data_IF_880841177439
#
_entry.id   IF_880841177439
#
_cell.length_a   1.000
_cell.length_b   1.000
_cell.length_c   1.000
_cell.angle_alpha   90.00
_cell.angle_beta   90.00
_cell.angle_gamma   90.00
#
_symmetry.space_group_name_H-M   'P 1'
#
loop_
_entity.id
_entity.type
_entity.pdbx_description
1 polymer ?
#
# COMPACT_ATOMS: atom_id res chain seq x y z
N UNK A 1 5.47 18.56 3.40
CA UNK A 1 3.88 18.85 2.00
C UNK A 1 2.83 18.83 2.96
N UNK A 2 2.01 20.13 2.45
CA UNK A 2 0.72 20.01 3.26
C UNK A 2 -0.09 19.19 3.32
N UNK A 3 -0.20 18.23 2.33
CA UNK A 3 -0.83 17.02 2.17
C UNK A 3 -0.71 15.77 3.02
N UNK A 4 0.20 15.88 3.77
CA UNK A 4 0.98 14.56 4.90
C UNK A 4 0.20 14.90 6.39
N UNK A 5 -0.07 14.31 7.36
CA UNK A 5 -0.58 14.53 8.49
C UNK A 5 0.64 14.54 9.20
N UNK A 6 0.07 15.12 10.16
CA UNK A 6 1.48 15.54 11.73
C UNK A 6 2.11 14.28 12.05
N UNK A 7 0.72 13.22 12.27
CA UNK A 7 1.14 11.76 12.91
C UNK A 7 1.66 10.76 11.73
N UNK A 8 1.85 9.97 12.06
CA UNK A 8 2.44 8.62 11.51
C UNK A 8 1.15 7.84 10.27
N UNK A 9 1.51 7.92 9.37
CA UNK A 9 0.52 6.92 8.40
C UNK A 9 0.89 5.90 7.85
N UNK A 10 -0.28 5.43 7.16
CA UNK A 10 0.04 4.33 6.26
C UNK A 10 -0.02 4.79 4.89
N UNK A 11 0.36 4.38 3.80
CA UNK A 11 0.18 4.57 2.60
C UNK A 11 -0.02 3.26 1.46
N UNK A 12 -1.47 3.07 0.92
CA UNK A 12 -1.87 1.79 0.13
C UNK A 12 -1.43 2.35 -1.66
N UNK A 13 -0.62 1.90 -1.88
CA UNK A 13 -0.37 1.58 -3.66
C UNK A 13 -1.36 0.64 -4.28
N UNK A 14 -2.17 0.83 -4.73
CA UNK A 14 -3.49 0.31 -4.87
C UNK A 14 -3.66 0.20 -6.20
N UNK A 15 -3.24 1.21 -7.04
CA UNK A 15 -3.00 1.04 -8.34
C UNK A 15 -2.43 0.36 -9.22
N UNK A 16 -2.70 0.03 -10.44
CA UNK A 16 -1.65 -0.68 -11.30
C UNK A 16 -2.37 -0.69 -12.96
N UNK A 17 -1.40 -0.05 -14.00
CA UNK A 17 -1.89 -0.22 -15.46
C UNK A 17 -2.59 -2.19 -15.50
N UNK A 18 -2.00 -3.16 -14.97
CA UNK A 18 -2.82 -4.32 -15.12
C UNK A 18 -4.00 -5.09 -13.90
N UNK A 19 -5.08 -4.71 -14.31
CA UNK A 19 -6.48 -5.51 -13.80
C UNK A 19 -5.75 -6.46 -13.30
N UNK A 20 -5.44 -7.52 -13.61
CA UNK A 20 -4.79 -8.74 -12.91
C UNK A 20 -4.07 -8.93 -11.81
N UNK A 21 -3.65 -7.47 -11.36
CA UNK A 21 -2.51 -7.26 -10.52
C UNK A 21 -3.20 -6.63 -9.12
N UNK A 22 -4.17 -5.84 -9.21
CA UNK A 22 -5.12 -5.30 -8.56
C UNK A 22 -5.60 -5.81 -7.58
N UNK A 23 -5.43 -5.62 -6.29
CA UNK A 23 -5.81 -6.11 -5.10
C UNK A 23 -7.52 -5.46 -5.39
N UNK A 24 -8.65 -6.12 -4.34
CA UNK A 24 -10.38 -5.51 -4.28
C UNK A 24 -10.39 -4.69 -3.71
N UNK A 25 -11.24 -3.51 -3.92
CA UNK A 25 -11.57 -2.11 -3.18
C UNK A 25 -11.99 -2.98 -1.60
N UNK A 26 -12.65 -4.07 -1.56
CA UNK A 26 -13.28 -4.60 -0.02
C UNK A 26 -11.64 -5.09 0.75
N UNK A 27 -10.84 -5.60 -0.11
CA UNK A 27 -10.03 -5.83 0.92
C UNK A 27 -8.87 -4.95 1.73
N UNK A 28 -8.91 -3.69 0.45
CA UNK A 28 -8.14 -2.54 1.38
C UNK A 28 -9.19 -1.68 2.08
N UNK A 29 -10.28 -1.75 2.15
CA UNK A 29 -11.40 -1.12 3.46
C UNK A 29 -10.72 -1.93 4.51
N UNK A 30 -11.15 -3.22 4.28
CA UNK A 30 -10.59 -4.29 5.65
C UNK A 30 -9.79 -4.12 6.23
N UNK A 31 -8.52 -4.12 5.38
CA UNK A 31 -7.22 -3.68 5.82
C UNK A 31 -6.86 -2.41 6.41
N UNK A 32 -7.57 -1.24 6.02
CA UNK A 32 -7.18 -0.12 6.32
C UNK A 32 -8.42 -0.05 7.48
N UNK A 33 -9.34 -0.83 7.70
CA UNK A 33 -9.91 -0.58 9.00
C UNK A 33 -9.32 -1.37 10.28
N UNK A 34 -8.62 -2.12 10.06
CA UNK A 34 -7.37 -2.82 11.20
C UNK A 34 -6.52 -2.24 11.42
N UNK A 35 -6.29 -0.63 10.51
CA UNK A 35 -5.13 -0.12 11.05
C UNK A 35 -5.55 1.08 11.74
N UNK A 36 -7.01 1.38 11.77
CA UNK A 36 -7.80 2.44 12.51
C UNK A 36 -7.15 2.85 13.87
N UNK A 37 -7.05 3.29 14.36
CA UNK A 37 -7.50 5.30 13.75
C UNK A 37 -6.51 6.07 13.03
N UNK A 38 -5.01 5.18 12.68
CA UNK A 38 -3.89 5.46 11.70
C UNK A 38 -4.84 5.87 10.47
N UNK A 39 -4.14 7.07 9.81
CA UNK A 39 -4.46 7.62 8.64
C UNK A 39 -4.14 7.03 7.38
N UNK A 40 -4.96 6.51 6.72
CA UNK A 40 -4.50 5.76 5.40
C UNK A 40 -4.51 6.69 4.62
N UNK A 41 -3.68 7.20 3.55
CA UNK A 41 -3.03 7.70 2.13
C UNK A 41 -3.73 6.98 1.26
N UNK A 42 -3.90 7.39 0.27
CA UNK A 42 -4.61 6.50 -0.72
C UNK A 42 -3.68 7.54 -2.15
N UNK A 43 -2.96 6.84 -2.98
CA UNK A 43 -1.86 7.66 -4.11
C UNK A 43 -2.32 7.07 -5.04
N UNK A 44 -2.88 7.98 -6.47
CA UNK A 44 -3.52 7.62 -7.83
C UNK A 44 -2.41 8.10 -8.54
N UNK A 45 -2.73 7.63 -9.98
CA UNK A 45 -1.87 8.54 -10.59
C UNK A 45 -2.40 8.25 -12.45
N UNK A 46 -3.84 7.94 -12.53
CA UNK A 46 -4.63 8.03 -13.39
C UNK A 46 -6.01 8.45 -12.80
N UNK A 47 -7.07 8.69 -14.18
CA UNK A 47 -8.80 8.84 -13.59
C UNK A 47 -9.34 7.75 -13.00
N UNK A 48 -8.87 6.67 -13.46
CA UNK A 48 -9.30 5.36 -12.86
C UNK A 48 -9.04 4.94 -11.40
N UNK A 49 -7.76 4.90 -11.26
CA UNK A 49 -7.31 5.12 -9.83
C UNK A 49 -7.72 5.96 -9.11
N UNK A 50 -8.05 7.26 -9.50
CA UNK A 50 -8.23 7.98 -8.72
C UNK A 50 -10.09 7.85 -8.21
N UNK A 51 -10.72 7.77 -9.10
CA UNK A 51 -11.94 6.64 -8.82
C UNK A 51 -12.03 5.57 -8.01
N UNK A 52 -11.03 4.83 -8.14
CA UNK A 52 -11.15 3.24 -7.26
C UNK A 52 -10.58 3.45 -5.74
N UNK A 53 -9.70 4.80 -5.96
CA UNK A 53 -9.53 5.51 -4.35
C UNK A 53 -10.66 6.19 -3.33
N UNK A 54 -11.67 6.37 -4.23
CA UNK A 54 -12.61 7.47 -3.50
C UNK A 54 -13.34 6.25 -3.19
N UNK A 55 -13.77 5.36 -4.16
CA UNK A 55 -14.49 4.32 -3.73
C UNK A 55 -13.80 3.45 -2.45
N UNK A 56 -12.51 3.44 -2.51
CA UNK A 56 -12.52 2.24 -1.22
C UNK A 56 -12.43 3.82 0.12
N UNK A 57 -12.04 4.90 -0.14
CA UNK A 57 -12.12 5.91 1.22
C UNK A 57 -14.01 6.26 1.35
N UNK A 58 -14.59 6.02 0.31
CA UNK A 58 -16.05 5.77 0.85
C UNK A 58 -16.56 5.25 1.77
N UNK A 59 -15.89 3.67 2.34
CA UNK A 59 -15.90 2.58 3.12
C UNK A 59 -14.48 2.55 4.20
N UNK A 60 -14.35 4.09 4.18
CA UNK A 60 -12.49 3.90 5.11
C UNK A 60 -12.53 5.27 5.91
N UNK A 61 -13.59 5.33 7.03
CA UNK A 61 -13.06 6.59 7.73
C UNK A 61 -11.91 7.40 7.89
N UNK A 62 -11.05 6.83 8.28
CA UNK A 62 -9.39 7.18 8.11
C UNK A 62 -8.69 7.39 6.98
N UNK A 63 -9.24 7.00 5.82
CA UNK A 63 -8.89 7.10 4.46
C UNK A 63 -8.73 8.55 3.99
N UNK A 64 -7.71 8.72 3.48
CA UNK A 64 -7.36 10.43 2.49
C UNK A 64 -6.61 10.09 1.13
N UNK A 65 -7.76 10.62 0.32
CA UNK A 65 -7.62 10.28 -1.17
C UNK A 65 -6.43 11.90 -1.41
N UNK A 66 -5.44 11.39 -1.56
CA UNK A 66 -4.75 12.31 -1.89
C UNK A 66 -4.81 13.30 -2.90
N UNK A 67 -4.27 14.57 -3.41
CA UNK A 67 -4.05 15.26 -4.61
C UNK A 67 -3.20 14.32 -5.44
N UNK A 68 -3.37 15.10 -6.57
CA UNK A 68 -2.38 14.38 -7.65
C UNK A 68 -0.55 14.97 -7.36
N UNK A 69 0.12 13.79 -7.07
CA UNK A 69 1.46 14.02 -6.93
C UNK A 69 2.21 13.96 -8.12
N UNK A 70 3.80 14.80 -7.91
CA UNK A 70 4.51 14.45 -8.20
C UNK A 70 5.29 13.36 -8.31
N UNK A 71 6.12 12.89 -9.32
CA UNK A 71 6.84 11.86 -8.84
C UNK A 71 8.10 11.88 -7.43
N UNK A 72 8.60 13.28 -7.32
CA UNK A 72 9.22 13.51 -6.08
C UNK A 72 9.00 13.52 -4.64
N UNK A 73 7.16 13.68 -5.26
CA UNK A 73 6.64 13.36 -4.08
C UNK A 73 5.54 12.75 -3.83
N UNK A 74 5.60 11.43 -4.76
CA UNK A 74 5.29 10.03 -4.60
C UNK A 74 6.73 9.41 -4.02
N UNK A 75 7.41 9.56 -4.48
CA UNK A 75 8.86 9.13 -3.22
C UNK A 75 8.69 9.67 -2.03
N UNK A 76 9.04 10.84 -1.84
CA UNK A 76 8.91 11.62 -0.61
C UNK A 76 7.53 10.43 0.66
N UNK A 77 6.43 10.54 -0.13
CA UNK A 77 5.49 10.09 0.49
C UNK A 77 6.03 8.63 1.27
N UNK A 78 6.19 7.60 -0.60
CA UNK A 78 6.65 6.11 0.02
C UNK A 78 8.21 6.16 1.49
N UNK A 79 8.88 7.03 1.19
CA UNK A 79 10.04 6.92 1.88
C UNK A 79 9.66 7.59 3.37
N UNK A 80 8.56 8.17 4.11
CA UNK A 80 7.76 8.32 4.64
C UNK A 80 7.02 8.03 5.68
N UNK A 81 6.59 7.11 5.08
CA UNK A 81 5.66 6.31 5.25
C UNK A 81 5.64 5.33 6.90
N UNK A 82 4.93 5.54 7.45
CA UNK A 82 5.25 4.19 8.76
C UNK A 82 4.89 3.10 8.11
N UNK A 83 4.22 2.71 7.61
CA UNK A 83 3.53 1.19 6.65
C UNK A 83 3.00 1.72 5.20
N UNK A 84 4.19 0.77 4.44
CA UNK A 84 3.25 1.19 3.01
C UNK A 84 2.80 -0.35 3.13
N UNK A 85 1.84 -0.83 1.88
CA UNK A 85 1.18 -1.41 1.47
C UNK A 85 0.88 -1.22 -0.28
N UNK A 86 1.26 -2.55 -0.52
CA UNK A 86 0.82 -2.13 -2.40
C UNK A 86 0.90 -3.15 -3.09
N UNK A 87 0.26 -3.29 -4.65
CA UNK A 87 0.21 -4.22 -5.27
C UNK A 87 1.83 -4.00 -5.89
N UNK A 88 2.08 -5.37 -6.70
CA UNK A 88 3.59 -4.86 -7.67
C UNK A 88 3.53 -4.07 -8.48
N UNK A 89 4.28 -2.49 -8.09
CA UNK A 89 4.52 -1.39 -8.58
C UNK A 89 5.29 -0.86 -8.02
N UNK A 90 5.83 0.26 -9.01
CA UNK A 90 7.33 0.82 -9.00
C UNK A 90 7.31 1.32 -7.48
N UNK A 91 6.04 2.00 -7.23
CA UNK A 91 6.20 2.98 -5.86
C UNK A 91 6.28 2.11 -4.38
N UNK A 92 5.75 0.86 -4.75
CA UNK A 92 5.67 -0.30 -3.58
C UNK A 92 7.17 -0.38 -3.60
N UNK A 93 7.85 -0.82 -4.65
CA UNK A 93 9.72 -1.02 -4.59
C UNK A 93 10.48 -0.23 -4.41
N UNK A 94 9.74 0.98 -4.57
CA UNK A 94 10.27 2.87 -3.73
C UNK A 94 10.25 2.20 -2.26
N UNK A 95 9.02 2.31 -1.82
CA UNK A 95 9.21 2.20 -0.35
C UNK A 95 9.94 1.10 0.47
N UNK A 96 10.27 0.03 -0.46
CA UNK A 96 10.87 -1.30 -0.25
C UNK A 96 12.21 -0.79 0.11
N UNK A 97 12.95 0.08 -0.80
CA UNK A 97 14.13 0.01 -1.05
C UNK A 97 14.19 1.06 -0.42
N UNK A 98 13.79 2.17 0.34
CA UNK A 98 14.32 2.70 1.57
C UNK A 98 14.18 2.31 3.27
N UNK A 99 13.59 0.63 2.73
CA UNK A 99 13.66 0.06 4.36
C UNK A 99 13.16 0.33 4.95
N UNK A 100 11.22 0.92 4.88
CA UNK A 100 10.10 1.19 5.44
C UNK A 100 9.49 -0.20 5.72
N UNK A 101 8.67 0.15 6.68
CA UNK A 101 7.76 -1.33 6.36
C UNK A 101 7.40 -1.48 5.53
N UNK A 102 7.30 -2.72 4.87
CA UNK A 102 6.39 -2.67 3.40
C UNK A 102 5.79 -4.24 3.20
N UNK A 103 4.79 -4.21 2.91
CA UNK A 103 3.94 -5.48 2.80
C UNK A 103 3.67 -5.64 1.01
N UNK A 104 4.27 -6.52 0.01
CA UNK A 104 3.98 -5.80 -1.39
C UNK A 104 3.14 -6.89 -1.90
N UNK A 105 1.81 -6.73 -2.09
CA UNK A 105 1.05 -8.15 -2.77
C UNK A 105 1.62 -8.61 -4.22
N UNK A 106 1.25 -9.83 -4.22
CA UNK A 106 1.59 -10.30 -5.32
C UNK A 106 -0.12 -11.09 -5.60
N UNK A 107 -0.38 -10.40 -6.69
CA UNK A 107 -1.90 -11.04 -7.26
C UNK A 107 -1.55 -11.43 -8.68
N UNK A 108 -0.98 -11.58 -9.29
CA UNK A 108 -0.80 -11.92 -10.50
C UNK A 108 0.92 -12.28 -11.25
N UNK A 109 1.58 -11.38 -10.80
CA UNK A 109 3.32 -11.51 -10.79
C UNK A 109 3.66 -12.48 -9.86
N UNK A 110 4.63 -12.93 -10.74
CA UNK A 110 5.69 -14.16 -9.93
C UNK A 110 6.28 -13.37 -8.97
N UNK A 111 6.13 -13.93 -7.69
CA UNK A 111 7.13 -13.37 -6.40
C UNK A 111 8.41 -13.26 -6.39
N UNK A 112 9.10 -14.60 -6.76
CA UNK A 112 10.71 -14.61 -7.10
C UNK A 112 10.90 -13.15 -8.26
N UNK A 113 10.49 -12.58 -9.10
CA UNK A 113 10.75 -12.07 -10.19
C UNK A 113 10.98 -10.77 -9.67
N UNK A 114 10.42 -10.28 -8.31
CA UNK A 114 10.49 -8.82 -7.57
C UNK A 114 10.61 -9.00 -6.36
N UNK A 115 10.99 -9.49 -5.70
CA UNK A 115 10.21 -9.64 -4.35
C UNK A 115 11.75 -9.60 -3.47
N UNK A 116 11.53 -7.96 -2.61
CA UNK A 116 12.51 -7.89 -1.92
C UNK A 116 12.34 -7.55 -0.58
N UNK A 117 13.25 -8.66 -0.73
CA UNK A 117 13.20 -10.16 0.65
C UNK A 117 14.70 -9.75 1.35
N UNK A 118 15.22 -8.74 1.33
CA UNK A 118 16.24 -8.12 1.80
C UNK A 118 16.41 -7.89 3.20
N UNK A 119 15.29 -7.16 3.91
CA UNK A 119 15.35 -7.06 4.94
C UNK A 119 13.69 -7.68 5.38
N UNK A 120 13.84 -7.46 7.07
CA UNK A 120 13.02 -8.20 7.78
C UNK A 120 11.27 -7.05 7.96
N UNK A 121 11.92 -6.20 7.40
CA UNK A 121 10.67 -5.11 7.28
C UNK A 121 9.79 -5.22 6.02
N UNK A 122 10.14 -5.53 5.21
CA UNK A 122 9.60 -6.22 3.98
C UNK A 122 8.81 -7.46 3.62
N UNK A 123 7.90 -7.62 3.45
CA UNK A 123 7.21 -9.02 3.67
C UNK A 123 6.53 -8.83 2.36
N UNK A 124 6.51 -10.42 2.33
CA UNK A 124 5.69 -10.41 0.67
C UNK A 124 4.96 -11.27 0.36
N UNK A 125 3.78 -11.34 0.03
CA UNK A 125 2.19 -12.01 0.16
C UNK A 125 1.80 -12.40 -0.99
N UNK A 126 1.24 -13.58 -1.46
CA UNK A 126 0.57 -13.63 -2.27
C UNK A 126 1.24 -14.27 -3.88
N UNK A 127 0.79 -14.82 -4.51
CA UNK A 127 1.74 -15.37 -5.93
C UNK A 127 0.91 -14.82 -6.84
N UNK A 128 1.25 -15.65 -8.52
CA UNK A 128 0.46 -15.46 -9.57
C UNK A 128 -0.88 -16.31 -9.47
N UNK A 129 -1.87 -15.58 -10.03
CA UNK A 129 -3.32 -16.67 -9.18
C UNK A 129 -3.89 -16.88 -7.99
N UNK A 130 -3.24 -16.17 -6.81
CA UNK A 130 -3.30 -16.49 -5.65
C UNK A 130 -2.82 -14.80 -4.84
N UNK A 131 -4.28 -14.36 -4.92
CA UNK A 131 -3.37 -12.79 -4.06
C UNK A 131 -3.93 -13.50 -2.39
N UNK A 132 -3.03 -12.83 -1.82
CA UNK A 132 -3.04 -12.43 -0.41
C UNK A 132 -4.42 -12.12 0.44
N UNK A 133 -5.03 -13.15 1.03
CA UNK A 133 -6.17 -13.25 1.63
C UNK A 133 -6.02 -11.47 3.36
N UNK A 134 -7.21 -10.62 3.21
CA UNK A 134 -7.08 -9.96 3.89
C UNK A 134 -6.66 -10.32 5.26
N UNK A 135 -6.84 -11.18 6.06
CA UNK A 135 -6.35 -11.67 7.60
C UNK A 135 -4.68 -11.79 7.60
N UNK A 136 -4.12 -12.27 6.47
CA UNK A 136 -2.78 -12.41 6.34
C UNK A 136 -2.21 -10.90 5.91
N UNK A 137 -2.50 -9.99 5.36
CA UNK A 137 -2.32 -8.59 5.02
C UNK A 137 -1.92 -8.00 6.33
N UNK A 138 -3.74 -7.93 7.28
CA UNK A 138 -3.67 -7.46 8.57
C UNK A 138 -2.57 -7.92 9.77
N UNK A 139 -2.54 -9.59 9.56
CA UNK A 139 -1.37 -9.81 10.47
C UNK A 139 0.01 -9.74 10.19
N UNK A 140 0.74 -9.56 8.88
CA UNK A 140 1.98 -8.94 8.80
C UNK A 140 2.03 -7.28 8.95
N UNK A 141 0.56 -6.33 8.72
CA UNK A 141 0.81 -5.27 9.33
C UNK A 141 1.15 -5.06 10.81
N UNK A 142 0.19 -5.80 11.74
CA UNK A 142 0.33 -5.64 13.12
C UNK A 142 2.26 -5.84 13.38
N UNK A 143 2.65 -7.49 12.93
CA UNK A 143 3.82 -7.27 13.40
C UNK A 143 4.79 -6.12 12.95
N UNK A 144 4.77 -5.92 11.47
CA UNK A 144 5.70 -4.76 11.24
C UNK A 144 5.55 -3.54 12.46
N UNK A 145 4.10 -3.07 12.26
CA UNK A 145 3.96 -1.72 13.22
C UNK A 145 4.56 -2.28 15.01
N UNK A 146 4.87 -3.51 15.39
CA UNK A 146 5.16 -3.69 16.42
C UNK A 146 6.58 -3.98 16.24
N UNK A 147 7.36 -3.76 15.42
CA UNK A 147 8.92 -3.44 15.13
C UNK A 147 9.47 -2.96 14.80
N UNK A 148 8.45 -1.26 14.99
CA UNK A 148 8.67 0.26 14.95
C UNK A 148 9.64 1.25 15.87
#
# INVERSE_FOLDING_TARGET
>A
PHWTPAQPYAVFFHGTARASKKWPAANWIATGQALAPMPVLLAWGSDGEKREAELIAAGLPNAIVLPKLSMDEAVTLARNAALAIGVDTGLTHIAAAFVRPTIELYCDSPKWKTEGNWSPRIVNLGERGAPPPVAEVTSAAMRLMGQV
#
